data_IF_870230890837
#
_entry.id   IF_870230890837
#
_cell.length_a   1.000
_cell.length_b   1.000
_cell.length_c   1.000
_cell.angle_alpha   90.00
_cell.angle_beta   90.00
_cell.angle_gamma   90.00
#
_symmetry.space_group_name_H-M   'P 1'
#
loop_
_entity.id
_entity.type
_entity.pdbx_description
1 polymer ?
#
# COMPACT_ATOMS: atom_id res chain seq x y z
N UNK A 1 -25.99 -3.40 -17.66
CA UNK A 1 -24.37 -3.78 -18.31
C UNK A 1 -23.36 -3.03 -17.30
N UNK A 2 -23.73 -3.73 -16.01
CA UNK A 2 -22.56 -3.24 -15.29
C UNK A 2 -22.26 -4.33 -14.54
N UNK A 3 -22.01 -5.48 -14.67
CA UNK A 3 -21.50 -6.31 -13.87
C UNK A 3 -20.85 -7.39 -14.97
N UNK A 4 -20.41 -7.03 -16.00
CA UNK A 4 -19.35 -7.36 -16.48
C UNK A 4 -17.83 -6.96 -16.12
N UNK A 5 -17.78 -5.80 -15.40
CA UNK A 5 -16.17 -5.95 -15.06
C UNK A 5 -15.91 -5.96 -13.76
N UNK A 6 -17.01 -6.36 -12.87
CA UNK A 6 -16.25 -7.11 -11.50
C UNK A 6 -16.22 -8.94 -11.90
N UNK A 7 -16.73 -9.18 -13.04
CA UNK A 7 -16.24 -10.90 -13.23
C UNK A 7 -15.41 -10.95 -14.02
N UNK A 8 -15.04 -9.95 -15.03
CA UNK A 8 -14.00 -10.13 -15.51
C UNK A 8 -12.68 -10.05 -14.62
N UNK A 9 -12.32 -9.03 -13.78
CA UNK A 9 -11.17 -9.19 -12.50
C UNK A 9 -11.20 -10.51 -11.73
N UNK A 10 -12.10 -11.36 -11.38
CA UNK A 10 -12.34 -12.51 -10.84
C UNK A 10 -11.57 -13.68 -11.50
N UNK A 11 -11.67 -13.17 -12.73
CA UNK A 11 -10.96 -13.85 -13.75
C UNK A 11 -9.51 -13.94 -14.34
N UNK A 12 -9.00 -13.42 -13.53
CA UNK A 12 -7.36 -12.44 -13.72
C UNK A 12 -7.06 -12.42 -12.34
N UNK A 13 -7.21 -13.33 -11.83
CA UNK A 13 -5.93 -14.21 -10.00
C UNK A 13 -5.53 -12.66 -9.22
N UNK A 14 -5.53 -11.62 -9.42
CA UNK A 14 -4.89 -10.55 -8.82
C UNK A 14 -5.78 -9.26 -8.43
N UNK A 15 -6.64 -9.32 -7.78
CA UNK A 15 -7.57 -7.51 -7.24
C UNK A 15 -6.60 -7.35 -6.19
N UNK A 16 -5.52 -6.84 -6.22
CA UNK A 16 -4.66 -6.15 -5.66
C UNK A 16 -5.75 -4.96 -5.30
N UNK A 17 -5.59 -4.37 -3.33
CA UNK A 17 -6.03 -3.62 -3.43
C UNK A 17 -5.48 -2.07 -3.69
N UNK A 18 -5.73 -1.34 -3.99
CA UNK A 18 -5.71 -0.10 -5.00
C UNK A 18 -4.75 0.71 -4.22
N UNK A 19 -5.07 0.86 -2.73
CA UNK A 19 -4.24 2.27 -2.35
C UNK A 19 -4.50 2.30 -1.13
N UNK A 20 -3.28 2.76 -0.44
CA UNK A 20 -2.97 2.87 1.42
C UNK A 20 -2.61 4.34 1.34
N UNK A 21 -3.30 4.83 2.24
CA UNK A 21 -3.11 6.63 2.50
C UNK A 21 -1.33 6.72 2.44
N UNK A 22 -1.02 7.85 2.58
CA UNK A 22 -0.12 8.14 3.12
C UNK A 22 0.72 8.31 4.02
N UNK A 23 1.94 7.83 4.56
CA UNK A 23 2.11 8.15 5.79
C UNK A 23 2.64 9.74 6.61
N UNK A 24 1.84 9.74 7.19
CA UNK A 24 1.75 10.93 8.29
C UNK A 24 2.83 11.17 9.18
N UNK A 25 3.58 11.93 8.90
CA UNK A 25 4.82 12.02 10.29
C UNK A 25 4.34 13.36 10.88
N UNK A 26 3.45 13.74 10.62
CA UNK A 26 2.95 14.81 11.66
C UNK A 26 2.18 14.34 12.74
N UNK A 27 1.65 13.42 13.16
CA UNK A 27 0.72 12.71 14.09
C UNK A 27 1.30 11.74 14.95
N UNK A 28 2.55 11.72 15.50
CA UNK A 28 3.29 10.33 16.02
C UNK A 28 2.57 9.34 16.64
N UNK A 29 0.83 9.84 17.17
CA UNK A 29 -0.05 8.74 17.81
C UNK A 29 -0.52 7.70 17.00
N UNK A 30 -0.52 8.20 15.81
CA UNK A 30 -1.16 6.96 14.34
C UNK A 30 -0.15 6.43 14.32
N UNK A 31 1.27 6.64 14.45
CA UNK A 31 2.01 5.50 13.61
C UNK A 31 1.84 4.05 13.88
N UNK A 32 1.92 3.59 14.98
CA UNK A 32 1.44 2.22 15.10
C UNK A 32 0.07 1.63 14.30
N UNK A 33 -0.84 2.58 14.18
CA UNK A 33 -2.12 2.23 13.22
C UNK A 33 -1.68 2.32 12.29
N UNK A 34 -1.01 2.96 11.67
CA UNK A 34 -0.31 3.09 10.34
C UNK A 34 0.01 2.06 10.11
N UNK A 35 0.85 1.65 10.90
CA UNK A 35 2.09 0.25 10.57
C UNK A 35 1.21 -0.99 10.51
N UNK A 36 0.23 -1.05 11.58
CA UNK A 36 -0.72 -2.44 11.49
C UNK A 36 -1.26 -2.30 9.92
N UNK A 37 -2.15 -1.06 9.39
CA UNK A 37 -2.72 -1.08 8.18
C UNK A 37 -1.71 -1.21 6.95
N UNK A 38 -0.04 -0.96 7.11
CA UNK A 38 0.19 -1.30 6.07
C UNK A 38 0.60 -2.79 6.00
N UNK A 39 0.74 -3.56 7.13
CA UNK A 39 1.16 -4.71 7.53
C UNK A 39 -0.15 -6.03 6.47
N UNK A 40 -1.58 -5.51 7.17
CA UNK A 40 -2.57 -5.95 6.68
C UNK A 40 -2.66 -5.71 4.56
N UNK A 41 -2.08 -4.79 4.22
CA UNK A 41 -2.56 -4.28 3.06
C UNK A 41 -1.40 -5.16 2.17
N UNK A 42 0.16 -5.40 2.91
CA UNK A 42 0.66 -5.70 2.03
C UNK A 42 0.57 -7.73 2.24
N UNK A 43 -0.09 -8.05 3.24
CA UNK A 43 -0.95 -9.62 3.50
C UNK A 43 -1.53 -9.36 2.27
N UNK A 44 -2.64 -8.85 2.35
CA UNK A 44 -3.84 -9.07 1.03
C UNK A 44 -3.66 -8.81 -0.14
N UNK A 45 -2.37 -8.50 -0.24
CA UNK A 45 -1.42 -7.90 -1.64
C UNK A 45 -0.81 -9.11 -2.20
N UNK A 46 -0.62 -10.01 -0.87
CA UNK A 46 0.69 -11.33 -1.25
C UNK A 46 1.63 -10.32 -1.68
N UNK A 47 2.45 -9.36 -0.75
CA UNK A 47 3.23 -9.10 -1.06
C UNK A 47 4.33 -9.50 -0.14
N UNK A 48 5.07 -10.53 -0.15
CA UNK A 48 6.74 -11.53 1.07
C UNK A 48 7.11 -11.14 0.91
N UNK A 49 7.91 -10.35 -0.20
CA UNK A 49 9.78 -10.30 -0.81
C UNK A 49 9.76 -9.24 0.02
N UNK A 50 10.88 -9.02 0.43
CA UNK A 50 11.53 -7.92 1.71
C UNK A 50 11.69 -6.88 0.26
N UNK A 51 12.40 -7.01 -1.05
CA UNK A 51 12.19 -5.11 -2.11
C UNK A 51 10.72 -5.14 -2.35
N UNK A 52 10.07 -5.92 -2.32
CA UNK A 52 8.87 -5.06 -2.58
C UNK A 52 7.99 -4.61 -1.60
N UNK A 53 8.18 -5.27 -0.20
CA UNK A 53 7.81 -4.72 0.46
C UNK A 53 8.60 -3.43 1.33
N UNK A 54 9.63 -3.49 0.97
CA UNK A 54 10.59 -2.01 0.87
C UNK A 54 9.88 -0.65 -0.03
N UNK A 55 9.35 -1.62 -1.47
CA UNK A 55 8.91 -0.54 -2.26
C UNK A 55 7.22 0.11 -2.19
N UNK A 56 6.66 -0.62 -1.24
CA UNK A 56 5.74 -0.33 -0.84
C UNK A 56 5.66 0.96 -0.26
N UNK A 57 6.08 0.30 1.29
CA UNK A 57 6.44 1.34 2.21
C UNK A 57 7.30 2.79 1.48
N UNK A 58 8.07 2.98 0.81
CA UNK A 58 8.67 3.59 0.02
C UNK A 58 7.61 4.66 -1.13
N UNK A 59 7.13 3.87 -1.10
CA UNK A 59 5.72 4.74 -2.75
C UNK A 59 4.94 4.79 -1.44
N UNK A 60 4.36 4.66 -0.29
CA UNK A 60 3.56 5.11 0.73
C UNK A 60 4.21 6.06 1.42
N UNK A 61 5.10 6.29 1.48
CA UNK A 61 5.71 7.96 1.54
C UNK A 61 5.85 8.64 1.29
N UNK A 62 4.53 9.93 1.14
CA UNK A 62 4.36 10.58 0.24
C UNK A 62 5.41 11.44 -0.20
N UNK A 63 5.31 13.08 -1.48
CA UNK A 63 6.53 13.22 -2.03
C UNK A 63 7.76 14.14 -1.11
N UNK A 64 7.04 14.11 -0.01
CA UNK A 64 7.93 15.04 1.43
C UNK A 64 8.75 13.64 2.00
N UNK A 65 8.67 12.77 1.69
CA UNK A 65 9.82 11.58 2.21
C UNK A 65 10.66 11.46 1.32
N UNK A 66 10.15 11.30 0.41
CA UNK A 66 10.76 10.88 -1.10
C UNK A 66 11.56 11.74 -1.09
N UNK A 67 11.52 13.20 -0.95
CA UNK A 67 12.67 14.07 -1.06
C UNK A 67 13.62 14.02 -0.17
N UNK A 68 13.59 13.63 0.99
CA UNK A 68 14.35 13.80 1.93
C UNK A 68 15.51 12.03 2.42
N UNK A 69 15.33 10.96 0.94
CA UNK A 69 15.96 10.18 0.88
C UNK A 69 16.68 10.64 -0.51
N UNK A 70 15.83 11.11 -1.25
CA UNK A 70 17.10 12.10 -2.50
C UNK A 70 18.40 12.50 -2.30
N UNK A 71 18.00 13.21 -1.10
CA UNK A 71 18.72 14.52 -0.96
C UNK A 71 19.94 13.92 0.09
#
# INVERSE_FOLDING_TARGET
MAETQHVLATRMGLLRLGHIEEFDTSNPKEWNSYASRLMFFLEANKVSADVDKRAVLLSSCGSALFKLVES
#
